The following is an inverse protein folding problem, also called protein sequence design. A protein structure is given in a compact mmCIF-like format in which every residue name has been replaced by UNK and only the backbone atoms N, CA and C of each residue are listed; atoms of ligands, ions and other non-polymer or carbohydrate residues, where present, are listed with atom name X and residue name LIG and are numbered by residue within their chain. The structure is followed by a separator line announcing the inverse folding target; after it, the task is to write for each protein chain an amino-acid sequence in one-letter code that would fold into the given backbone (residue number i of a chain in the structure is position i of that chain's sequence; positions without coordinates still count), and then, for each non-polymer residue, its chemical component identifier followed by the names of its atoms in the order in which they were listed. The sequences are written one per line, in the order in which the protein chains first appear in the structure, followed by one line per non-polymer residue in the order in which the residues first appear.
data_IF_580936458346
#
_entry.id   IF_580936458346
#
_cell.length_a   1.000
_cell.length_b   1.000
_cell.length_c   1.000
_cell.angle_alpha   90.00
_cell.angle_beta   90.00
_cell.angle_gamma   90.00
#
_symmetry.space_group_name_H-M   'P 1'
#
loop_
_entity.id
_entity.type
_entity.pdbx_description
1 polymer ?
#
# COMPACT_ATOMS: atom_id res chain seq x y z
N UNK A 1 19.09 -28.08 19.57
CA UNK A 1 19.79 -26.69 18.49
C UNK A 1 19.00 -25.27 18.85
N UNK A 2 20.15 -24.91 19.28
CA UNK A 2 19.93 -23.41 19.17
C UNK A 2 20.18 -22.83 18.40
N UNK A 3 18.66 -22.51 18.42
CA UNK A 3 18.46 -20.77 16.95
C UNK A 3 19.13 -20.20 17.54
N UNK A 4 19.62 -18.74 16.37
CA UNK A 4 20.22 -17.31 17.15
C UNK A 4 19.26 -16.73 17.39
N UNK A 5 19.15 -16.06 18.78
CA UNK A 5 18.01 -14.83 18.38
C UNK A 5 18.45 -13.91 17.58
N UNK A 6 17.49 -14.02 16.72
CA UNK A 6 17.83 -13.04 15.57
C UNK A 6 17.10 -11.68 16.76
N UNK A 7 17.51 -10.85 16.66
CA UNK A 7 17.00 -9.48 17.61
C UNK A 7 15.95 -8.82 16.35
N UNK A 8 14.86 -8.60 17.00
CA UNK A 8 13.39 -8.73 16.18
C UNK A 8 13.88 -6.99 16.15
N UNK A 9 14.52 -6.91 14.72
CA UNK A 9 14.63 -4.87 14.62
C UNK A 9 12.83 -4.86 14.51
N UNK A 10 12.17 -4.27 15.03
CA UNK A 10 11.30 -3.34 14.98
C UNK A 10 11.40 -2.05 14.54
N UNK A 11 10.43 -2.43 13.75
CA UNK A 11 10.47 -1.08 12.26
C UNK A 11 9.92 0.01 14.10
N UNK A 12 11.15 1.47 13.55
CA UNK A 12 11.04 2.37 14.61
C UNK A 12 9.68 3.19 14.73
N UNK A 13 9.25 3.50 15.77
CA UNK A 13 7.88 3.77 16.42
C UNK A 13 7.30 5.12 14.84
N UNK A 14 6.62 5.09 14.54
CA UNK A 14 6.39 6.10 13.49
C UNK A 14 6.59 7.44 14.17
N UNK A 15 7.16 8.06 13.36
CA UNK A 15 7.52 9.62 13.77
C UNK A 15 6.60 10.30 13.33
N UNK A 16 5.79 11.45 14.20
CA UNK A 16 5.08 12.50 13.37
C UNK A 16 5.96 12.79 12.33
N UNK A 17 5.05 13.37 11.03
CA UNK A 17 5.66 13.94 9.70
C UNK A 17 5.90 15.25 9.48
N UNK A 18 7.13 15.54 10.02
CA UNK A 18 7.53 16.88 9.81
C UNK A 18 7.65 17.79 8.61
N UNK A 19 7.66 19.05 8.59
CA UNK A 19 7.19 19.67 7.48
C UNK A 19 7.52 19.52 6.32
N UNK A 20 8.87 18.88 6.19
CA UNK A 20 9.72 18.01 5.19
C UNK A 20 9.04 17.18 4.26
N UNK A 21 8.10 16.17 5.50
CA UNK A 21 7.45 15.30 4.81
C UNK A 21 6.48 15.54 4.13
N UNK A 22 5.14 16.94 4.89
CA UNK A 22 4.17 17.26 4.09
C UNK A 22 4.50 18.01 2.48
N UNK A 23 5.52 18.66 2.58
CA UNK A 23 5.94 19.47 1.48
C UNK A 23 6.24 18.06 0.11
N UNK A 24 6.99 17.32 0.78
CA UNK A 24 7.05 16.17 -0.40
C UNK A 24 5.36 15.29 -0.44
N UNK A 25 4.66 15.36 0.16
CA UNK A 25 3.23 14.55 0.36
C UNK A 25 2.52 15.68 -0.65
N UNK A 26 2.73 16.77 -0.31
CA UNK A 26 2.08 17.83 -1.28
C UNK A 26 2.68 17.76 -2.62
N UNK A 27 3.47 18.10 -2.72
CA UNK A 27 4.34 17.90 -4.27
C UNK A 27 3.76 16.32 -5.00
N UNK A 28 3.61 15.40 -3.74
CA UNK A 28 3.22 14.19 -4.84
C UNK A 28 2.21 14.08 -4.99
N UNK A 29 1.21 14.76 -4.15
CA UNK A 29 -0.32 15.25 -5.11
C UNK A 29 -0.89 16.56 -5.25
N UNK A 30 -0.01 17.10 -5.67
CA UNK A 30 0.11 18.28 -6.32
C UNK A 30 0.18 18.02 -7.66
N UNK A 31 -0.07 17.08 -8.45
CA UNK A 31 0.29 16.74 -9.83
C UNK A 31 -0.73 16.91 -10.83
N UNK A 32 -0.43 17.28 -11.87
CA UNK A 32 -1.51 18.05 -13.00
C UNK A 32 -1.77 16.75 -14.02
N UNK A 33 -1.40 15.15 -13.79
CA UNK A 33 -1.32 14.54 -14.58
C UNK A 33 -2.03 13.34 -14.16
N UNK A 34 -2.77 13.25 -13.13
CA UNK A 34 -3.71 12.66 -12.28
C UNK A 34 -4.34 11.56 -13.32
N UNK A 35 -5.07 11.95 -14.22
CA UNK A 35 -6.27 12.10 -15.11
C UNK A 35 -5.72 10.82 -15.99
N UNK A 36 -4.26 11.42 -16.48
CA UNK A 36 -3.35 10.10 -17.35
C UNK A 36 -2.89 8.93 -16.53
N UNK A 37 -2.76 9.24 -15.58
CA UNK A 37 -2.36 7.95 -14.78
C UNK A 37 -3.47 7.38 -14.77
N UNK A 38 -4.08 7.65 -13.90
CA UNK A 38 -5.45 6.97 -13.67
C UNK A 38 -5.96 5.93 -14.96
N UNK A 39 -6.19 6.58 -16.26
CA UNK A 39 -6.49 6.12 -17.32
C UNK A 39 -5.31 5.17 -17.71
N UNK A 40 -3.86 5.45 -17.61
CA UNK A 40 -2.71 4.12 -17.69
C UNK A 40 -3.12 2.97 -16.56
N UNK A 41 -3.04 3.19 -15.51
CA UNK A 41 -4.02 2.04 -14.34
C UNK A 41 -4.99 1.19 -14.73
N UNK A 42 -6.01 1.79 -15.35
CA UNK A 42 -7.33 1.46 -15.72
C UNK A 42 -6.75 0.46 -16.63
N UNK A 43 -6.56 0.82 -17.98
CA UNK A 43 -5.63 -0.03 -19.16
C UNK A 43 -4.66 -1.22 -18.85
N UNK A 44 -3.96 -1.08 -17.90
CA UNK A 44 -3.27 -1.76 -17.61
C UNK A 44 -4.17 -3.07 -16.72
N UNK A 45 -4.83 -2.78 -15.81
CA UNK A 45 -5.71 -3.55 -14.84
C UNK A 45 -6.82 -4.33 -15.90
N UNK A 46 -7.99 -3.87 -16.89
CA UNK A 46 -8.61 -4.67 -17.93
C UNK A 46 -7.34 -5.87 -18.46
N UNK A 47 -6.56 -5.66 -18.84
CA UNK A 47 -5.43 -6.27 -19.28
C UNK A 47 -4.85 -7.70 -18.29
N UNK A 48 -5.28 -7.54 -16.68
CA UNK A 48 -4.69 -8.37 -15.79
C UNK A 48 -6.18 -9.44 -16.48
N UNK A 49 -6.02 -10.62 -16.59
CA UNK A 49 -7.11 -11.70 -16.24
C UNK A 49 -6.27 -12.95 -15.90
N UNK A 50 -6.88 -13.34 -14.57
CA UNK A 50 -8.05 -13.13 -14.31
C UNK A 50 -8.24 -11.95 -13.89
N UNK A 51 -8.95 -11.08 -13.39
CA UNK A 51 -10.02 -10.07 -13.05
C UNK A 51 -9.52 -10.42 -11.47
N UNK A 52 -8.41 -9.35 -10.34
CA UNK A 52 -8.17 -9.36 -9.38
C UNK A 52 -9.31 -9.16 -8.45
N UNK A 53 -9.08 -9.72 -7.10
CA UNK A 53 -10.54 -10.11 -6.68
C UNK A 53 -10.51 -7.98 -5.37
N UNK A 54 -10.07 -7.44 -6.12
CA UNK A 54 -10.15 -5.63 -5.83
C UNK A 54 -11.29 -5.63 -4.47
N UNK A 55 -12.50 -6.14 -4.97
CA UNK A 55 -13.79 -5.66 -4.39
C UNK A 55 -14.44 -7.11 -3.01
N UNK A 56 -13.72 -7.67 -3.19
CA UNK A 56 -13.79 -9.38 -2.63
C UNK A 56 -12.94 -8.68 -1.53
N UNK A 57 -13.28 -8.93 0.04
CA UNK A 57 -12.05 -8.80 1.00
C UNK A 57 -12.07 -10.28 0.93
N UNK A 58 -10.66 -11.01 0.44
CA UNK A 58 -10.02 -11.71 0.82
C UNK A 58 -9.67 -12.60 2.19
N UNK A 59 -10.12 -11.56 3.46
CA UNK A 59 -10.19 -12.45 4.52
C UNK A 59 -11.47 -12.12 5.36
N UNK A 60 -12.58 -12.07 4.19
CA UNK A 60 -13.81 -12.45 4.97
C UNK A 60 -14.16 -13.63 5.72
N UNK A 61 -13.87 -14.50 5.56
CA UNK A 61 -13.44 -15.80 5.89
C UNK A 61 -12.80 -15.53 7.24
N UNK A 62 -12.36 -14.76 7.53
CA UNK A 62 -11.73 -14.78 8.84
C UNK A 62 -12.55 -14.33 9.95
N UNK A 63 -13.81 -13.40 9.63
CA UNK A 63 -14.84 -12.98 10.18
C UNK A 63 -15.47 -14.24 11.12
N UNK A 64 -15.15 -15.59 10.33
CA UNK A 64 -15.54 -16.67 11.08
C UNK A 64 -15.06 -17.22 12.33
N UNK A 65 -13.86 -16.70 12.35
CA UNK A 65 -12.48 -17.23 13.43
C UNK A 65 -12.52 -16.14 14.40
N UNK A 66 -12.49 -14.72 14.46
CA UNK A 66 -12.25 -13.87 15.37
C UNK A 66 -13.39 -13.16 15.92
#
# INVERSE_FOLDING_TARGET
MNYPLNPQIYAPVFTSLKERDWKALLELFDREDFDEIEVDIDSNLLLMIPEPCWEDDPFDFLREYL
#
